data_IF_405166632982
#
_entry.id   IF_405166632982
#
_cell.length_a   1.000
_cell.length_b   1.000
_cell.length_c   1.000
_cell.angle_alpha   90.00
_cell.angle_beta   90.00
_cell.angle_gamma   90.00
#
_symmetry.space_group_name_H-M   'P 1'
#
loop_
_entity.id
_entity.type
_entity.pdbx_description
1 polymer ?
#
# COMPACT_ATOMS: atom_id res chain seq x y z
N UNK A 1 10.65 25.25 25.02
CA UNK A 1 9.36 24.62 24.43
C UNK A 1 9.34 23.00 24.44
N UNK A 2 8.56 22.51 25.47
CA UNK A 2 8.49 21.17 25.62
C UNK A 2 7.81 20.61 23.94
N UNK A 3 7.67 19.43 23.88
CA UNK A 3 7.71 18.73 22.51
C UNK A 3 5.80 18.64 22.62
N UNK A 4 5.24 18.72 23.72
CA UNK A 4 3.79 18.59 23.29
C UNK A 4 3.17 19.79 23.18
N UNK A 5 3.88 21.42 22.98
CA UNK A 5 3.60 22.56 22.50
C UNK A 5 3.90 22.39 21.59
N UNK A 6 5.03 21.96 21.33
CA UNK A 6 5.70 21.91 19.88
C UNK A 6 4.32 21.01 18.59
N UNK A 7 4.46 20.10 19.39
CA UNK A 7 3.22 19.22 18.32
C UNK A 7 2.06 19.41 18.01
N UNK A 8 1.64 20.26 19.16
CA UNK A 8 0.20 20.90 19.20
C UNK A 8 0.38 22.23 17.96
N UNK A 9 1.54 23.10 17.75
CA UNK A 9 1.90 24.29 17.47
C UNK A 9 2.10 23.67 15.53
N UNK A 10 2.59 22.25 15.67
CA UNK A 10 2.62 21.82 14.23
C UNK A 10 1.41 20.88 13.68
N UNK A 11 0.42 20.54 14.35
CA UNK A 11 -0.56 20.49 14.05
C UNK A 11 -2.09 21.30 13.49
N UNK A 12 -1.42 22.64 14.38
CA UNK A 12 -2.51 23.85 14.15
C UNK A 12 -1.50 24.46 12.93
N UNK A 13 -0.10 24.46 12.39
CA UNK A 13 -0.01 24.81 11.29
C UNK A 13 -0.27 24.14 9.74
N UNK A 14 -0.32 22.80 10.26
CA UNK A 14 -1.06 22.10 9.13
C UNK A 14 -2.36 21.96 9.06
N UNK A 15 -3.02 21.61 9.50
CA UNK A 15 -4.15 22.43 9.23
C UNK A 15 -4.62 23.65 9.34
N UNK A 16 -3.72 24.49 9.65
CA UNK A 16 -4.09 26.13 9.01
C UNK A 16 -3.53 25.80 7.39
N UNK A 17 -2.56 25.46 7.46
CA UNK A 17 -2.07 24.94 5.30
C UNK A 17 -3.27 24.48 4.71
N UNK A 18 -4.16 23.27 5.51
CA UNK A 18 -5.11 22.34 4.49
C UNK A 18 -5.99 23.32 4.48
N UNK A 19 -6.24 24.20 5.27
CA UNK A 19 -7.58 25.48 5.24
C UNK A 19 -7.30 26.36 3.80
N UNK A 20 -6.11 27.40 4.51
CA UNK A 20 -5.56 28.07 3.10
C UNK A 20 -4.13 28.09 3.17
N UNK A 21 -3.47 26.79 1.94
CA UNK A 21 -2.48 26.90 1.42
C UNK A 21 -1.68 27.73 0.94
N UNK A 22 -0.52 28.63 1.30
CA UNK A 22 0.14 29.34 0.80
C UNK A 22 1.63 28.66 0.49
N UNK A 23 2.03 29.59 -0.50
CA UNK A 23 3.64 29.58 -0.81
C UNK A 23 5.09 29.65 0.32
N UNK A 24 4.29 29.54 1.19
CA UNK A 24 5.73 30.31 2.16
C UNK A 24 6.36 29.22 2.59
N UNK A 25 7.82 29.61 3.25
CA UNK A 25 8.78 28.73 3.47
C UNK A 25 9.10 28.76 5.16
N UNK A 26 9.68 27.89 5.46
CA UNK A 26 10.05 28.03 6.54
C UNK A 26 11.41 28.01 7.22
N UNK A 27 12.11 28.52 7.43
CA UNK A 27 13.73 28.50 8.14
C UNK A 27 13.95 27.36 9.52
N UNK A 28 14.36 26.44 8.99
CA UNK A 28 14.59 25.57 9.98
C UNK A 28 15.53 24.70 10.49
N UNK A 29 16.47 25.02 11.84
CA UNK A 29 17.68 23.92 11.87
C UNK A 29 17.43 22.23 11.59
N UNK A 30 18.53 21.79 11.25
CA UNK A 30 18.24 20.23 10.82
C UNK A 30 17.30 19.57 11.95
N UNK A 31 17.89 19.92 13.29
CA UNK A 31 17.36 18.94 14.21
C UNK A 31 15.84 19.90 14.45
N UNK A 32 15.43 20.90 13.81
CA UNK A 32 14.13 21.41 14.12
C UNK A 32 13.76 20.64 13.00
N UNK A 33 14.07 20.26 12.05
CA UNK A 33 13.60 19.53 10.60
C UNK A 33 13.24 18.04 10.93
N UNK A 34 13.63 17.60 11.57
CA UNK A 34 13.82 16.18 12.06
C UNK A 34 12.40 16.09 12.55
N UNK A 35 12.26 16.95 13.93
CA UNK A 35 10.96 17.02 14.96
C UNK A 35 9.90 17.40 14.26
N UNK A 36 9.97 18.17 12.81
CA UNK A 36 8.98 18.63 12.45
C UNK A 36 8.31 17.78 11.51
N UNK A 37 9.39 16.98 10.81
CA UNK A 37 8.41 15.70 10.26
C UNK A 37 8.47 14.41 10.93
N UNK A 38 9.07 14.00 11.79
CA UNK A 38 9.04 13.18 12.91
C UNK A 38 7.03 13.52 13.50
N UNK A 39 6.97 14.54 13.59
CA UNK A 39 5.53 14.78 13.98
C UNK A 39 4.69 14.75 13.01
N UNK A 40 4.65 15.37 11.50
CA UNK A 40 3.97 15.06 10.39
C UNK A 40 3.30 13.39 10.78
N UNK A 41 4.79 13.05 10.76
CA UNK A 41 4.59 11.48 10.48
C UNK A 41 3.58 10.59 11.65
N UNK A 42 4.16 11.25 12.22
CA UNK A 42 3.55 10.53 13.73
C UNK A 42 1.40 10.94 13.74
N UNK A 43 1.43 12.25 12.89
CA UNK A 43 -0.02 12.86 12.87
C UNK A 43 -0.66 12.28 11.69
N UNK A 44 0.39 11.59 10.54
CA UNK A 44 -0.38 10.77 9.92
C UNK A 44 -0.97 9.04 10.02
N UNK A 45 0.47 8.73 10.91
CA UNK A 45 -0.16 7.36 11.39
C UNK A 45 -1.63 7.20 12.23
N UNK A 46 -1.29 8.53 12.99
CA UNK A 46 -2.97 8.47 14.22
C UNK A 46 -3.48 8.72 13.04
N UNK A 47 -3.93 8.75 11.91
CA UNK A 47 -4.99 9.27 10.89
C UNK A 47 -5.43 7.99 10.24
N UNK A 48 -3.84 7.45 10.06
CA UNK A 48 -4.28 6.02 8.94
C UNK A 48 -4.90 4.85 10.08
N UNK A 49 -4.22 5.14 11.72
CA UNK A 49 -4.84 3.94 12.67
C UNK A 49 -6.32 4.15 12.88
N UNK A 50 -6.77 5.63 12.88
CA UNK A 50 -7.75 6.03 13.77
C UNK A 50 -9.23 5.91 12.47
N UNK A 51 -8.72 6.48 11.55
CA UNK A 51 -9.43 6.82 10.72
C UNK A 51 -9.70 5.40 9.37
N UNK A 52 -8.50 5.85 8.26
CA UNK A 52 -8.11 5.12 7.01
C UNK A 52 -8.54 3.21 7.37
N UNK A 53 -8.15 2.96 8.10
CA UNK A 53 -7.96 1.43 8.59
C UNK A 53 -9.49 0.83 9.20
N UNK A 54 -10.09 1.91 10.16
CA UNK A 54 -11.59 1.41 10.34
C UNK A 54 -12.04 1.43 8.74
N UNK A 55 -12.04 2.53 8.03
CA UNK A 55 -12.95 2.76 6.71
C UNK A 55 -12.60 1.53 5.48
N UNK A 56 -11.13 1.28 5.55
CA UNK A 56 -10.84 -0.13 4.89
C UNK A 56 -11.85 -1.42 5.59
N UNK A 57 -11.55 -1.85 6.86
CA UNK A 57 -12.42 -2.77 7.32
C UNK A 57 -13.67 -2.82 7.03
N UNK A 58 -14.70 -1.44 7.12
CA UNK A 58 -15.70 -1.47 6.41
C UNK A 58 -16.22 -1.43 5.15
N UNK A 59 -15.30 -0.85 4.18
CA UNK A 59 -15.04 -1.24 2.71
C UNK A 59 -15.09 -2.68 2.45
N UNK A 60 -14.09 -3.14 2.81
CA UNK A 60 -14.39 -4.73 2.33
C UNK A 60 -15.15 -5.59 2.84
N UNK A 61 -16.36 -5.53 3.68
CA UNK A 61 -17.47 -5.99 3.38
C UNK A 61 -18.36 -5.56 2.59
N UNK A 62 -18.26 -4.79 1.84
CA UNK A 62 -18.97 -4.63 0.20
C UNK A 62 -17.89 -5.09 -0.49
N UNK A 63 -16.58 -4.89 -0.49
CA UNK A 63 -16.08 -4.98 -2.22
C UNK A 63 -14.71 -6.39 -1.76
N UNK A 64 -14.07 -6.80 -2.48
CA UNK A 64 -12.84 -7.69 -2.41
C UNK A 64 -11.76 -6.26 -2.83
N UNK A 65 -10.82 -6.02 -2.07
CA UNK A 65 -9.90 -5.35 -2.42
C UNK A 65 -8.63 -5.76 -2.58
N UNK A 66 -8.87 -6.98 -4.00
CA UNK A 66 -7.76 -7.58 -4.66
C UNK A 66 -6.31 -6.64 -4.75
N UNK A 67 -4.88 -7.08 -4.17
CA UNK A 67 -4.38 -5.83 -4.44
C UNK A 67 -3.89 -6.36 -6.19
N UNK A 68 -2.98 -5.39 -7.03
CA UNK A 68 -2.48 -5.28 -8.15
C UNK A 68 -1.28 -6.40 -8.05
N UNK A 69 -1.47 -7.16 -9.12
CA UNK A 69 -0.28 -8.08 -9.63
C UNK A 69 0.79 -7.64 -9.84
N UNK A 70 0.85 -6.71 -10.10
CA UNK A 70 2.29 -5.76 -10.07
C UNK A 70 3.04 -5.69 -9.28
N UNK A 71 2.85 -6.23 -8.04
CA UNK A 71 3.37 -6.55 -6.90
C UNK A 71 4.06 -7.52 -6.27
N UNK A 72 3.16 -8.51 -6.93
CA UNK A 72 3.16 -10.36 -7.01
C UNK A 72 4.75 -10.77 -7.04
N UNK A 73 4.81 -10.44 -7.85
CA UNK A 73 6.43 -11.51 -7.90
C UNK A 73 7.87 -10.23 -7.94
N UNK A 74 7.76 -9.04 -6.82
CA UNK A 74 9.01 -8.50 -6.78
C UNK A 74 9.74 -9.48 -5.85
N UNK A 75 11.39 -9.35 -6.04
CA UNK A 75 11.73 -9.14 -4.92
C UNK A 75 12.38 -8.31 -3.64
N UNK A 76 12.56 -8.83 -2.53
CA UNK A 76 12.70 -7.77 -1.95
C UNK A 76 13.60 -6.30 -2.19
N UNK A 77 14.93 -6.57 -3.18
CA UNK A 77 15.73 -5.70 -3.28
C UNK A 77 14.71 -4.48 -4.75
N UNK A 78 14.23 -5.44 -5.12
CA UNK A 78 13.22 -4.58 -6.42
C UNK A 78 12.13 -3.89 -5.78
N UNK A 79 10.75 -4.40 -5.23
CA UNK A 79 10.23 -3.41 -3.92
C UNK A 79 10.83 -2.38 -3.41
N UNK A 80 11.84 -2.37 -3.09
CA UNK A 80 12.51 -1.40 -1.90
C UNK A 80 12.58 -0.63 -3.01
N UNK A 81 13.56 -0.40 -4.29
CA UNK A 81 14.25 0.12 -5.37
C UNK A 81 12.62 1.17 -6.42
N UNK A 82 11.46 0.24 -6.24
CA UNK A 82 10.94 0.61 -7.20
C UNK A 82 9.90 1.11 -6.34
N UNK A 83 9.31 1.33 -4.57
CA UNK A 83 8.37 1.85 -4.14
C UNK A 83 8.73 2.61 -3.66
N UNK A 84 9.88 2.31 -2.60
CA UNK A 84 10.68 3.67 -1.71
C UNK A 84 11.37 4.06 -2.45
N UNK A 85 12.09 4.50 -3.57
CA UNK A 85 12.81 4.92 -4.43
C UNK A 85 12.46 5.68 -5.64
N UNK A 86 12.19 4.96 -6.68
CA UNK A 86 11.53 5.10 -8.08
C UNK A 86 10.50 5.93 -8.08
N UNK A 87 9.20 5.04 -7.54
CA UNK A 87 7.92 5.61 -7.14
C UNK A 87 8.30 7.00 -6.49
N UNK A 88 8.43 7.18 -5.52
CA UNK A 88 8.44 8.43 -4.88
C UNK A 88 9.21 9.10 -5.25
N UNK A 89 10.79 9.38 -5.66
CA UNK A 89 10.88 10.52 -6.88
C UNK A 89 10.30 10.80 -8.09
N UNK A 90 9.44 10.13 -8.85
CA UNK A 90 8.99 10.51 -9.93
C UNK A 90 7.95 10.80 -9.72
N UNK A 91 7.00 10.55 -8.45
CA UNK A 91 5.91 11.05 -7.91
C UNK A 91 5.57 12.44 -7.38
N UNK A 92 6.98 12.85 -6.80
CA UNK A 92 6.78 13.75 -5.94
C UNK A 92 7.73 15.15 -7.11
N UNK A 93 8.24 14.73 -8.22
CA UNK A 93 8.48 15.74 -9.30
C UNK A 93 7.31 15.79 -10.02
N UNK A 94 6.48 14.80 -10.56
CA UNK A 94 5.55 14.91 -11.36
C UNK A 94 4.33 16.06 -10.50
N UNK A 95 4.13 15.98 -9.51
CA UNK A 95 2.95 16.43 -8.29
C UNK A 95 3.51 17.23 -7.73
N UNK A 96 4.67 17.84 -7.28
CA UNK A 96 4.79 18.40 -6.07
C UNK A 96 6.08 19.38 -6.84
N UNK A 97 6.69 19.13 -7.63
CA UNK A 97 7.76 20.34 -8.46
C UNK A 97 7.09 21.69 -8.56
N UNK A 98 5.53 21.91 -9.35
CA UNK A 98 4.90 22.62 -9.27
C UNK A 98 4.51 23.38 -8.44
N UNK A 99 5.03 22.87 -7.08
CA UNK A 99 3.86 23.78 -6.14
C UNK A 99 5.45 24.90 -5.61
N UNK A 100 5.73 25.78 -6.14
CA UNK A 100 6.16 26.63 -5.81
C UNK A 100 6.72 28.00 -6.79
N UNK A 101 6.52 29.13 -6.31
CA UNK A 101 6.58 30.17 -6.88
C UNK A 101 8.04 30.16 -7.72
N UNK A 102 8.75 29.53 -8.73
CA UNK A 102 9.65 29.49 -8.89
C UNK A 102 9.93 30.70 -10.64
N UNK A 103 10.94 30.60 -10.95
CA UNK A 103 11.29 31.59 -12.37
C UNK A 103 10.80 31.14 -13.31
N UNK A 104 9.89 29.57 -13.40
CA UNK A 104 9.22 29.28 -14.36
C UNK A 104 7.76 29.90 -14.29
N UNK A 105 7.20 29.82 -13.21
CA UNK A 105 6.06 30.41 -13.27
C UNK A 105 5.69 32.09 -12.82
N UNK A 106 6.88 32.68 -12.37
CA UNK A 106 7.28 34.08 -12.45
C UNK A 106 7.30 34.78 -13.73
N UNK A 107 7.73 34.03 -14.80
CA UNK A 107 7.76 34.60 -16.22
C UNK A 107 6.28 34.28 -16.94
N UNK A 108 5.19 33.36 -16.13
CA UNK A 108 3.77 33.17 -17.25
C UNK A 108 3.13 33.83 -16.15
N UNK A 109 2.49 34.21 -14.50
CA UNK A 109 1.81 35.06 -13.99
C UNK A 109 2.32 35.53 -12.72
N UNK A 110 1.85 36.77 -12.53
CA UNK A 110 2.00 37.73 -11.46
C UNK A 110 1.91 36.86 -10.21
N UNK A 111 2.62 37.41 -8.95
CA UNK A 111 2.48 37.16 -7.78
C UNK A 111 1.42 36.87 -7.07
N UNK A 112 0.17 38.21 -7.24
CA UNK A 112 -1.21 38.19 -7.17
C UNK A 112 -2.22 36.85 -7.56
N UNK A 113 -1.95 36.61 -8.89
CA UNK A 113 -2.60 35.98 -9.64
C UNK A 113 -2.37 34.35 -9.34
N UNK A 114 -0.52 34.34 -8.49
CA UNK A 114 -0.12 32.87 -8.39
C UNK A 114 -0.76 32.95 -7.00
N UNK A 115 -1.01 33.36 -5.57
CA UNK A 115 -1.43 33.61 -4.41
C UNK A 115 -3.14 33.06 -4.55
N UNK A 116 -3.42 33.38 -5.43
CA UNK A 116 -5.28 33.06 -6.01
C UNK A 116 -5.53 31.40 -6.31
N UNK A 117 -4.28 31.40 -7.12
CA UNK A 117 -4.59 29.88 -7.84
C UNK A 117 -4.07 28.76 -7.35
N UNK A 118 -2.78 29.24 -6.10
CA UNK A 118 -2.09 28.29 -5.62
C UNK A 118 -2.58 27.16 -4.55
N UNK A 119 -3.51 27.93 -3.59
CA UNK A 119 -4.29 26.56 -3.01
C UNK A 119 -5.08 25.82 -4.10
N UNK A 120 -5.62 26.05 -5.02
CA UNK A 120 -6.43 25.09 -5.95
C UNK A 120 -5.30 24.08 -6.62
N UNK A 121 -3.62 24.60 -6.62
CA UNK A 121 -2.91 23.66 -7.17
C UNK A 121 -2.28 22.91 -5.96
N UNK A 122 -2.30 22.68 -5.14
CA UNK A 122 -2.10 22.01 -3.88
C UNK A 122 -3.32 20.70 -3.52
N UNK A 123 -4.66 21.63 -4.13
CA UNK A 123 -5.67 20.54 -3.50
C UNK A 123 -5.98 19.56 -4.53
N UNK A 124 -5.81 20.28 -5.87
CA UNK A 124 -5.72 19.28 -7.30
C UNK A 124 -4.86 18.81 -7.64
N UNK A 125 -3.61 18.78 -6.80
CA UNK A 125 -2.49 17.96 -7.37
C UNK A 125 -2.42 16.82 -6.04
N UNK A 126 -3.32 17.13 -4.87
CA UNK A 126 -3.59 16.25 -3.85
C UNK A 126 -4.36 15.30 -4.58
N UNK A 127 -5.70 15.66 -4.50
CA UNK A 127 -7.24 14.55 -4.92
C UNK A 127 -6.18 13.43 -6.05
N UNK A 128 -5.27 14.25 -7.62
CA UNK A 128 -4.79 13.28 -8.22
C UNK A 128 -4.02 12.18 -8.02
N UNK A 129 -3.46 12.81 -7.08
CA UNK A 129 -2.38 11.95 -6.42
C UNK A 129 -2.96 11.20 -5.35
N UNK A 130 -4.29 11.21 -4.77
CA UNK A 130 -4.55 10.42 -3.95
C UNK A 130 -5.72 9.10 -4.91
N UNK A 131 -6.44 9.34 -6.35
CA UNK A 131 -7.15 8.93 -7.27
C UNK A 131 -6.35 7.71 -8.21
N UNK A 132 -5.14 8.19 -8.39
CA UNK A 132 -4.44 7.59 -9.24
C UNK A 132 -3.73 5.98 -8.30
N UNK A 133 -3.81 6.43 -7.18
CA UNK A 133 -3.47 4.75 -6.37
C UNK A 133 -4.63 3.80 -6.15
N UNK A 134 -5.90 4.34 -7.08
CA UNK A 134 -6.49 2.88 -7.11
C UNK A 134 -6.27 2.02 -8.07
N UNK A 135 -5.29 2.42 -9.15
CA UNK A 135 -4.38 1.85 -9.89
C UNK A 135 -3.91 0.40 -9.06
N UNK A 136 -3.81 0.08 -7.93
CA UNK A 136 -2.95 -0.36 -6.89
C UNK A 136 -4.37 -1.77 -6.72
N UNK A 137 -5.28 -1.53 -7.40
CA UNK A 137 -6.11 -2.67 -7.10
C UNK A 137 -6.96 -3.09 -8.09
N UNK A 138 -7.17 -4.32 -8.20
CA UNK A 138 -8.36 -5.27 -9.31
C UNK A 138 -9.20 -4.77 -9.07
N UNK A 139 -9.68 -3.72 -9.22
CA UNK A 139 -11.68 -3.59 -9.38
C UNK A 139 -12.36 -3.15 -10.39
N UNK A 140 -13.49 -3.05 -10.72
CA UNK A 140 -13.79 -1.96 -11.67
C UNK A 140 -15.39 -2.08 -11.45
N UNK A 141 -15.81 -2.39 -10.26
CA UNK A 141 -16.93 -2.53 -10.09
C UNK A 141 -17.52 -1.07 -9.55
N UNK A 142 -19.06 -0.72 -9.62
CA UNK A 142 -19.75 0.64 -9.67
C UNK A 142 -19.35 1.03 -7.99
N UNK A 143 -19.33 0.12 -7.26
CA UNK A 143 -19.27 0.12 -6.14
C UNK A 143 -17.71 0.94 -5.50
N UNK A 144 -17.30 0.03 -6.01
CA UNK A 144 -15.26 0.43 -5.76
C UNK A 144 -15.52 1.78 -5.69
N UNK A 145 -15.66 2.11 -6.99
CA UNK A 145 -15.65 4.05 -7.48
C UNK A 145 -16.49 4.73 -6.37
N UNK A 146 -17.62 4.07 -5.82
CA UNK A 146 -18.37 4.62 -4.81
C UNK A 146 -17.60 5.09 -3.75
N UNK A 147 -16.77 4.02 -3.34
CA UNK A 147 -15.94 3.98 -1.96
C UNK A 147 -14.80 4.96 -2.28
N UNK A 148 -14.32 5.08 -3.23
CA UNK A 148 -13.09 5.14 -3.85
C UNK A 148 -12.25 6.30 -3.02
N UNK A 149 -13.37 7.97 -2.48
CA UNK A 149 -12.02 8.14 -1.72
C UNK A 149 -12.37 7.62 -0.29
N UNK A 150 -12.76 6.88 0.38
CA UNK A 150 -12.37 5.89 1.70
C UNK A 150 -11.01 5.49 0.92
N UNK A 151 -11.05 4.58 0.18
CA UNK A 151 -10.09 3.59 0.12
C UNK A 151 -8.59 4.14 0.00
N UNK A 152 -8.61 5.39 -1.02
CA UNK A 152 -7.26 5.72 -1.07
C UNK A 152 -7.20 7.43 -0.18
N UNK A 153 -8.03 7.31 1.11
CA UNK A 153 -8.10 8.16 1.99
C UNK A 153 -6.80 8.58 2.58
N UNK A 154 -5.81 7.47 2.49
CA UNK A 154 -4.16 7.64 3.42
C UNK A 154 -3.72 8.66 2.06
N UNK A 155 -3.76 8.30 1.13
CA UNK A 155 -2.94 8.80 -0.22
C UNK A 155 -3.58 10.19 -0.41
N UNK A 156 -4.32 10.19 -0.36
CA UNK A 156 -5.36 12.08 0.10
C UNK A 156 -4.89 12.49 1.35
N UNK A 157 -4.84 12.36 1.78
CA UNK A 157 -3.91 13.08 3.16
C UNK A 157 -2.23 13.33 3.46
N UNK A 158 -2.01 11.78 2.55
CA UNK A 158 -0.13 12.21 2.29
C UNK A 158 -0.06 13.16 1.07
N UNK A 159 -0.90 13.55 -0.06
CA UNK A 159 -0.53 14.29 -0.86
C UNK A 159 -1.01 15.59 -0.41
N UNK A 160 -1.80 15.73 0.37
CA UNK A 160 -1.55 16.89 1.76
C UNK A 160 -0.56 17.35 2.32
N UNK A 161 -0.04 16.44 2.94
CA UNK A 161 1.03 16.32 4.10
C UNK A 161 2.36 16.58 2.96
N UNK A 162 2.85 16.12 2.25
CA UNK A 162 3.71 16.06 1.37
C UNK A 162 3.51 17.04 0.33
N UNK A 163 2.52 18.16 0.15
CA UNK A 163 2.82 19.38 -0.08
C UNK A 163 2.85 20.45 0.71
N UNK A 164 2.63 19.94 1.99
CA UNK A 164 3.22 21.08 3.42
C UNK A 164 4.53 20.99 3.49
N UNK A 165 5.07 19.77 2.81
CA UNK A 165 6.47 19.75 3.59
C UNK A 165 6.90 19.99 2.28
N UNK A 166 7.00 20.05 1.01
CA UNK A 166 7.36 20.29 -0.06
C UNK A 166 7.41 22.03 -0.26
N UNK A 167 6.51 22.44 0.23
CA UNK A 167 6.62 24.14 0.36
C UNK A 167 7.07 24.64 1.58
N UNK A 168 7.24 23.99 2.84
CA UNK A 168 7.21 24.62 4.11
C UNK A 168 9.28 24.33 3.99
N UNK A 169 9.59 23.27 3.32
CA UNK A 169 10.86 22.89 3.71
C UNK A 169 11.16 22.84 1.92
N UNK A 170 11.21 21.54 1.59
CA UNK A 170 11.77 21.54 -0.23
C UNK A 170 11.57 20.27 -0.75
N UNK A 171 11.77 19.93 -2.02
CA UNK A 171 10.94 18.67 -2.46
C UNK A 171 12.03 17.39 -1.85
N UNK A 172 13.18 18.09 -1.32
CA UNK A 172 13.81 16.60 -1.17
C UNK A 172 13.65 15.63 0.30
N UNK A 173 12.81 16.86 1.08
CA UNK A 173 12.05 16.29 2.04
C UNK A 173 10.90 15.39 1.75
N UNK A 174 10.25 16.33 0.59
CA UNK A 174 9.01 15.63 0.37
C UNK A 174 8.89 14.68 0.28
N UNK A 175 10.15 13.73 -0.87
CA UNK A 175 10.61 12.71 -1.41
C UNK A 175 11.10 11.92 -0.16
N UNK A 176 12.14 12.28 0.49
CA UNK A 176 12.43 11.12 1.93
C UNK A 176 11.29 11.19 2.49
N UNK A 177 10.40 11.69 3.09
CA UNK A 177 8.77 11.33 3.56
C UNK A 177 8.28 10.43 2.52
N UNK A 178 8.04 10.73 1.80
CA UNK A 178 7.51 9.75 0.64
C UNK A 178 8.05 8.48 1.02
N UNK A 179 9.10 8.49 0.65
CA UNK A 179 9.96 7.36 0.72
C UNK A 179 9.66 6.28 1.82
N UNK A 180 9.81 7.11 3.24
CA UNK A 180 9.75 6.68 4.50
C UNK A 180 8.10 6.03 4.77
N UNK A 181 7.93 6.70 4.43
CA UNK A 181 6.12 6.43 4.63
C UNK A 181 5.85 4.78 3.87
N UNK A 182 6.76 4.73 2.37
CA UNK A 182 6.42 3.64 1.79
C UNK A 182 7.12 2.42 2.81
N UNK A 183 8.03 2.82 2.66
CA UNK A 183 9.13 1.78 3.68
C UNK A 183 8.85 1.10 4.92
N UNK A 184 8.07 2.00 5.06
CA UNK A 184 7.34 1.51 7.34
C UNK A 184 5.90 1.15 6.72
N UNK A 185 4.71 1.22 5.36
CA UNK A 185 3.54 0.90 5.05
C UNK A 185 3.62 -0.37 4.40
N UNK A 186 4.30 -0.18 3.22
CA UNK A 186 4.68 -0.60 2.12
C UNK A 186 5.48 -1.70 2.57
N UNK A 187 6.49 -2.22 3.36
CA UNK A 187 7.22 -3.08 3.12
C UNK A 187 7.84 -3.70 4.89
N UNK A 188 8.05 -2.49 5.25
CA UNK A 188 8.64 -2.94 6.77
C UNK A 188 7.26 -3.82 7.85
N UNK A 189 6.40 -2.75 7.87
CA UNK A 189 5.33 -3.41 8.84
C UNK A 189 4.61 -4.54 8.19
N UNK A 190 4.34 -5.36 7.13
CA UNK A 190 3.84 -6.47 6.47
C UNK A 190 4.93 -7.77 6.72
N UNK A 191 6.40 -6.72 6.62
CA UNK A 191 6.86 -7.72 6.63
C UNK A 191 7.20 -8.62 8.29
N UNK A 192 6.82 -7.47 9.06
CA UNK A 192 7.05 -7.43 10.50
C UNK A 192 5.74 -8.45 11.04
N UNK A 193 4.29 -8.04 10.46
CA UNK A 193 3.43 -9.26 10.99
C UNK A 193 3.76 -10.80 10.37
N UNK A 194 4.08 -10.86 8.73
CA UNK A 194 4.19 -12.29 8.19
C UNK A 194 5.63 -12.76 9.51
N UNK A 195 6.41 -12.27 10.11
CA UNK A 195 7.31 -13.02 11.03
C UNK A 195 6.48 -13.68 12.31
N UNK A 196 5.09 -12.76 12.27
CA UNK A 196 4.67 -13.32 13.56
C UNK A 196 3.25 -14.65 12.99
N UNK A 197 3.10 -14.36 11.72
CA UNK A 197 1.96 -15.53 11.30
C UNK A 197 2.49 -16.74 11.03
N UNK A 198 2.07 -17.72 11.88
CA UNK A 198 2.23 -18.91 11.74
C UNK A 198 2.07 -19.61 10.55
N UNK A 199 2.62 -20.48 10.22
CA UNK A 199 2.09 -21.48 9.26
C UNK A 199 1.04 -22.42 9.63
N UNK A 200 -0.12 -22.57 8.30
CA UNK A 200 -1.36 -22.88 7.96
C UNK A 200 -0.83 -24.59 8.49
N UNK A 201 -1.13 -25.66 9.39
CA UNK A 201 -0.74 -26.87 9.41
C UNK A 201 -1.32 -27.92 9.62
N UNK A 202 -1.85 -28.79 9.27
CA UNK A 202 -2.68 -29.54 9.49
C UNK A 202 -2.81 -31.24 8.69
N UNK A 203 -2.51 -32.07 9.77
CA UNK A 203 -1.90 -33.45 9.65
C UNK A 203 -3.58 -34.12 10.31
N UNK A 204 -4.17 -34.85 8.99
CA UNK A 204 -5.28 -36.03 9.67
C UNK A 204 -4.82 -37.13 9.00
N UNK A 205 -5.76 -38.18 8.90
CA UNK A 205 -5.76 -39.64 8.36
C UNK A 205 -5.68 -39.21 6.67
N UNK A 206 -6.54 -38.44 6.25
CA UNK A 206 -6.64 -38.52 4.61
C UNK A 206 -5.51 -37.91 4.15
N UNK A 207 -5.55 -36.92 4.96
CA UNK A 207 -4.16 -36.25 4.27
C UNK A 207 -3.27 -34.78 5.55
N UNK A 208 -1.99 -34.18 4.68
CA UNK A 208 -1.42 -33.84 5.45
C UNK A 208 -1.13 -32.17 4.45
N UNK A 209 -1.31 -30.99 5.19
CA UNK A 209 -0.83 -29.89 4.81
C UNK A 209 -0.07 -29.08 5.34
N UNK A 210 0.68 -28.28 4.79
CA UNK A 210 1.62 -27.14 5.13
C UNK A 210 1.40 -25.56 4.37
N UNK A 211 1.59 -24.88 4.58
CA UNK A 211 1.29 -23.47 4.33
C UNK A 211 2.03 -22.41 4.44
N UNK A 212 2.78 -21.95 4.24
CA UNK A 212 3.52 -20.58 4.40
C UNK A 212 3.63 -19.47 3.44
N UNK A 213 3.86 -18.34 4.31
CA UNK A 213 2.74 -17.32 3.38
C UNK A 213 4.40 -16.51 3.31
N UNK A 214 4.54 -16.09 2.21
CA UNK A 214 6.09 -14.96 1.71
C UNK A 214 5.52 -13.64 1.39
N UNK A 215 6.61 -12.53 1.71
CA UNK A 215 6.76 -11.63 1.60
C UNK A 215 6.83 -10.85 0.20
N UNK A 216 7.89 -11.84 -0.30
CA UNK A 216 8.74 -11.42 -1.67
C UNK A 216 9.37 -12.85 -2.15
N UNK A 217 9.70 -12.34 -3.74
CA UNK A 217 10.35 -13.83 -4.18
C UNK A 217 11.75 -13.74 -3.91
N UNK A 218 12.50 -14.78 -3.44
CA UNK A 218 13.91 -15.31 -3.09
C UNK A 218 14.26 -15.78 -4.67
N UNK A 219 15.43 -15.02 -5.33
CA UNK A 219 15.80 -15.36 -6.62
C UNK A 219 16.62 -17.01 -6.46
N UNK A 220 17.43 -17.10 -5.39
CA UNK A 220 18.07 -18.34 -4.95
C UNK A 220 16.93 -19.40 -5.18
N UNK A 221 15.80 -19.18 -4.82
CA UNK A 221 14.81 -20.30 -4.45
C UNK A 221 13.98 -20.42 -5.68
N UNK A 222 13.65 -21.60 -6.34
CA UNK A 222 12.73 -22.09 -7.72
C UNK A 222 11.40 -21.54 -7.11
N UNK A 223 10.74 -21.20 -7.76
CA UNK A 223 9.21 -20.66 -8.43
C UNK A 223 8.97 -22.29 -8.61
N UNK A 224 7.69 -22.52 -8.28
CA UNK A 224 7.54 -23.58 -8.73
C UNK A 224 6.21 -24.21 -8.13
N UNK A 225 5.49 -24.96 -9.06
CA UNK A 225 4.01 -25.36 -8.91
C UNK A 225 3.79 -26.75 -9.64
N UNK A 226 4.07 -27.68 -8.97
CA UNK A 226 3.64 -29.15 -9.05
C UNK A 226 1.99 -29.84 -8.34
N UNK A 227 1.48 -30.06 -9.60
CA UNK A 227 -0.02 -30.57 -8.98
C UNK A 227 -0.18 -32.26 -9.69
N UNK A 228 -0.40 -32.78 -8.87
CA UNK A 228 -0.51 -34.80 -8.99
C UNK A 228 -2.26 -34.41 -9.38
N UNK A 229 -2.86 -34.55 -9.74
CA UNK A 229 -4.33 -34.34 -10.17
C UNK A 229 -4.90 -35.64 -11.48
N UNK A 230 -5.48 -36.91 -10.79
CA UNK A 230 -5.75 -38.04 -10.88
C UNK A 230 -7.59 -38.14 -10.95
N UNK A 231 -8.43 -38.36 -12.08
CA UNK A 231 -9.63 -38.56 -11.60
C UNK A 231 -10.42 -37.71 -10.82
N UNK A 232 -10.23 -36.34 -11.68
CA UNK A 232 -10.67 -34.86 -10.61
C UNK A 232 -9.99 -35.28 -9.46
N UNK A 233 -9.56 -35.87 -8.48
CA UNK A 233 -8.94 -35.85 -7.09
C UNK A 233 -7.54 -35.46 -6.97
N UNK A 234 -7.12 -34.49 -6.01
CA UNK A 234 -6.24 -34.03 -5.87
C UNK A 234 -5.11 -34.75 -4.75
N UNK A 235 -4.07 -35.63 -4.98
CA UNK A 235 -2.90 -36.26 -4.93
C UNK A 235 -1.87 -35.57 -3.82
N UNK A 236 -1.13 -34.49 -4.80
CA UNK A 236 -0.28 -33.83 -3.83
C UNK A 236 -0.36 -32.22 -4.47
N UNK A 237 -0.35 -31.28 -3.94
CA UNK A 237 0.35 -29.98 -4.76
C UNK A 237 1.55 -29.91 -3.75
N UNK A 238 2.35 -29.18 -4.54
CA UNK A 238 3.91 -28.43 -4.04
C UNK A 238 4.17 -27.36 -4.55
N UNK A 239 3.75 -26.53 -4.06
CA UNK A 239 4.42 -24.88 -4.50
C UNK A 239 5.50 -24.58 -3.78
N UNK A 240 6.26 -23.42 -4.38
CA UNK A 240 7.27 -22.71 -4.06
C UNK A 240 7.55 -21.19 -4.62
N UNK A 241 6.73 -20.60 -3.62
CA UNK A 241 7.19 -18.84 -3.98
C UNK A 241 5.85 -18.74 -5.33
N UNK A 242 4.92 -19.29 -5.30
CA UNK A 242 3.35 -19.53 -5.86
C UNK A 242 2.37 -18.29 -5.70
N UNK A 243 1.51 -17.42 -6.35
CA UNK A 243 0.51 -16.75 -5.85
C UNK A 243 -0.58 -17.73 -5.73
N UNK A 244 -1.43 -17.39 -4.60
CA UNK A 244 -2.56 -17.88 -4.05
C UNK A 244 -3.45 -17.96 -5.00
N UNK A 245 -3.67 -16.47 -5.81
CA UNK A 245 -4.80 -16.56 -6.44
C UNK A 245 -4.22 -17.37 -8.03
N UNK A 246 -2.90 -17.71 -8.42
CA UNK A 246 -2.94 -18.20 -9.50
C UNK A 246 -2.88 -19.91 -9.91
N UNK A 247 -2.76 -20.47 -7.89
CA UNK A 247 -3.12 -21.69 -8.04
C UNK A 247 -4.53 -21.97 -7.70
N UNK A 248 -5.64 -21.13 -7.19
CA UNK A 248 -7.12 -21.15 -7.41
C UNK A 248 -7.52 -21.11 -8.67
N UNK A 249 -6.98 -20.39 -9.69
CA UNK A 249 -7.44 -20.22 -11.24
C UNK A 249 -7.23 -21.49 -12.05
N UNK A 250 -5.58 -22.22 -11.44
CA UNK A 250 -5.47 -23.35 -12.53
C UNK A 250 -5.98 -24.85 -12.10
N UNK A 251 -6.84 -24.57 -10.47
CA UNK A 251 -7.67 -25.78 -9.61
C UNK A 251 -9.03 -25.44 -10.16
N UNK A 252 -9.92 -24.82 -10.21
CA UNK A 252 -10.73 -24.25 -10.15
C UNK A 252 -11.07 -23.56 -11.12
N UNK A 253 -10.58 -22.87 -12.43
CA UNK A 253 -10.85 -21.87 -13.49
C UNK A 253 -10.56 -20.58 -13.03
N UNK A 254 -10.37 -19.57 -14.15
CA UNK A 254 -10.07 -18.73 -14.27
C UNK A 254 -11.07 -17.41 -13.49
N UNK A 255 -10.84 -16.27 -12.40
CA UNK A 255 -12.15 -16.01 -12.33
C UNK A 255 -13.30 -16.58 -11.58
N UNK A 256 -13.02 -18.09 -10.85
CA UNK A 256 -14.19 -18.59 -10.09
C UNK A 256 -14.31 -18.67 -8.46
N UNK A 257 -12.92 -18.10 -7.83
CA UNK A 257 -12.48 -17.92 -6.57
C UNK A 257 -11.67 -16.33 -6.54
N UNK A 258 -11.79 -15.59 -5.95
CA UNK A 258 -10.97 -14.52 -5.04
C UNK A 258 -9.88 -14.22 -4.00
N UNK A 259 -8.97 -14.15 -4.10
CA UNK A 259 -8.53 -14.31 -2.77
C UNK A 259 -7.56 -13.05 -2.29
N UNK A 260 -7.15 -12.37 -1.70
CA UNK A 260 -6.44 -11.13 -1.39
C UNK A 260 -4.91 -12.16 -0.88
N UNK A 261 -4.38 -12.73 -0.76
CA UNK A 261 -3.39 -13.74 0.01
C UNK A 261 -2.62 -14.07 -1.69
N UNK A 262 -1.38 -13.39 -1.27
CA UNK A 262 0.08 -13.61 -1.74
C UNK A 262 0.74 -14.76 -1.96
N UNK A 263 1.84 -14.77 -2.07
CA UNK A 263 3.02 -15.42 -2.52
C UNK A 263 2.50 -16.65 -0.94
N UNK A 264 3.04 -17.94 -2.05
CA UNK A 264 2.59 -18.90 -0.53
C UNK A 264 3.90 -20.34 -0.95
N UNK A 265 4.16 -21.17 -0.04
CA UNK A 265 4.71 -22.44 -0.35
C UNK A 265 3.31 -23.15 0.69
N UNK A 266 3.22 -23.67 -0.28
CA UNK A 266 2.13 -25.27 -0.40
C UNK A 266 2.57 -26.52 -0.06
N UNK A 267 2.47 -27.32 0.55
CA UNK A 267 2.96 -28.63 0.63
C UNK A 267 1.88 -29.46 1.22
N UNK A 268 0.93 -30.22 -0.01
CA UNK A 268 -0.31 -30.81 0.13
C UNK A 268 -0.20 -32.37 -0.10
N UNK A 269 -0.27 -32.96 0.39
CA UNK A 269 -0.55 -34.83 0.29
C UNK A 269 -1.61 -35.36 0.64
N UNK A 270 -2.31 -36.15 0.09
CA UNK A 270 -3.06 -37.44 0.20
C UNK A 270 -2.92 -38.88 -0.36
N UNK A 271 -3.32 -39.65 0.27
CA UNK A 271 -2.94 -41.00 0.06
C UNK A 271 -4.15 -41.57 -1.38
N UNK A 272 -5.43 -40.98 -0.92
CA UNK A 272 -6.20 -41.69 -1.71
C UNK A 272 -6.92 -40.37 -2.35
N UNK A 273 -6.21 -38.94 -2.22
CA UNK A 273 -6.44 -37.92 -2.94
C UNK A 273 -8.37 -37.33 -2.19
N UNK A 274 -8.11 -36.20 -2.45
CA UNK A 274 -9.30 -35.56 -2.02
C UNK A 274 -9.83 -34.72 -3.15
N UNK A 275 -11.12 -34.71 -3.16
CA UNK A 275 -12.09 -34.22 -4.22
C UNK A 275 -11.23 -32.53 -4.12
N UNK A 276 -11.49 -31.33 -5.25
CA UNK A 276 -11.21 -30.20 -5.30
C UNK A 276 -12.34 -29.09 -4.49
N UNK A 277 -13.38 -29.72 -4.26
CA UNK A 277 -14.20 -29.08 -3.40
C UNK A 277 -14.28 -28.75 -1.73
N UNK A 278 -13.16 -30.33 -0.99
CA UNK A 278 -12.71 -30.60 -0.54
C UNK A 278 -11.47 -30.18 0.40
N UNK A 279 -10.64 -29.87 -0.99
CA UNK A 279 -8.97 -29.00 -1.26
C UNK A 279 -9.50 -27.29 -0.75
N UNK A 280 -10.66 -26.82 -1.57
CA UNK A 280 -10.99 -25.35 -1.17
C UNK A 280 -11.31 -25.05 0.22
N UNK A 281 -12.58 -26.20 1.18
CA UNK A 281 -13.17 -26.41 2.03
C UNK A 281 -11.89 -26.11 3.08
N UNK A 282 -10.67 -26.59 2.61
CA UNK A 282 -9.60 -27.00 3.46
C UNK A 282 -8.69 -25.54 3.61
N UNK A 283 -8.74 -24.97 2.39
CA UNK A 283 -7.86 -23.50 2.53
C UNK A 283 -9.13 -22.63 3.03
N UNK A 284 -9.93 -22.59 2.82
CA UNK A 284 -10.98 -21.76 3.53
C UNK A 284 -11.01 -21.72 5.37
N UNK A 285 -10.31 -22.59 5.69
CA UNK A 285 -10.55 -22.43 7.33
C UNK A 285 -9.72 -21.02 7.88
N UNK A 286 -8.38 -21.18 6.75
CA UNK A 286 -7.66 -20.02 7.82
C UNK A 286 -7.98 -18.56 6.49
N UNK A 287 -7.96 -19.01 4.82
CA UNK A 287 -7.58 -17.59 3.97
C UNK A 287 -9.19 -17.34 3.72
N UNK A 288 -9.10 -16.04 3.50
CA UNK A 288 -10.75 -15.79 2.65
C UNK A 288 -10.14 -16.07 1.02
N UNK A 289 -11.57 -17.01 0.78
CA UNK A 289 -11.97 -17.06 -0.57
C UNK A 289 -13.17 -16.92 -0.96
N UNK A 290 -13.00 -15.88 -1.72
CA UNK A 290 -15.07 -15.80 -2.29
C UNK A 290 -14.94 -16.26 -3.39
#
# INVERSE_FOLDING_TARGET
MNYFLRFKHDISALLQFIKKPDDVQIEFSSKRKFHFISNLLIIEIIFFLVLVLPLNYLAEKFITLKPSDAFENLTWFQAVFLMVIFAPLSEEFIFRYALRYKKLFSHLINREKWNRIFPFLVYISSIIFGFVHLDNYVNDSWTFYALSPFIVASQLSGGLILSYIRVRLNIFYSMLYHALWNLLFGISIPCIMLLFTSPFAEKTQDYDIRIEQKAFINDNEPVLSETKIVDDRIYSIETRQYSLQSLLDHLYGKDQFTTDEGLMNIHFKSEKGISKAEFLKILQKEYEIK
#
